data_IF_739983255103
#
_entry.id   IF_739983255103
#
_cell.length_a   1.000
_cell.length_b   1.000
_cell.length_c   1.000
_cell.angle_alpha   90.00
_cell.angle_beta   90.00
_cell.angle_gamma   90.00
#
_symmetry.space_group_name_H-M   'P 1'
#
loop_
_entity.id
_entity.type
_entity.pdbx_description
1 polymer ?
#
# COMPACT_ATOMS: atom_id res chain seq x y z
N UNK A 1 23.49 -10.24 -4.20
CA UNK A 1 21.99 -11.21 -4.05
C UNK A 1 21.85 -10.23 -5.27
N UNK A 2 21.45 -11.47 -6.00
CA UNK A 2 20.91 -11.87 -7.28
C UNK A 2 19.01 -10.91 -6.96
N UNK A 3 18.70 -9.41 -7.72
CA UNK A 3 17.37 -9.28 -7.66
C UNK A 3 16.20 -9.99 -7.97
N UNK A 4 16.30 -11.22 -8.09
CA UNK A 4 15.46 -12.28 -8.16
C UNK A 4 15.44 -12.64 -6.62
N UNK A 5 16.26 -12.87 -5.80
CA UNK A 5 16.26 -13.25 -4.23
C UNK A 5 15.90 -12.04 -3.18
N UNK A 6 15.80 -10.98 -4.00
CA UNK A 6 14.95 -9.70 -3.05
C UNK A 6 13.35 -9.92 -3.35
N UNK A 7 12.83 -10.71 -4.72
CA UNK A 7 11.68 -10.47 -4.78
C UNK A 7 11.20 -11.74 -4.25
N UNK A 8 11.29 -12.87 -3.87
CA UNK A 8 11.08 -13.69 -3.11
C UNK A 8 11.19 -13.63 -1.25
N UNK A 9 11.95 -12.54 -0.73
CA UNK A 9 11.67 -11.95 0.21
C UNK A 9 10.56 -11.32 0.62
N UNK A 10 9.86 -11.86 1.68
CA UNK A 10 8.35 -11.12 2.18
C UNK A 10 8.67 -9.70 2.47
N UNK A 11 7.52 -8.77 2.29
CA UNK A 11 7.43 -7.80 2.83
C UNK A 11 6.85 -7.74 4.50
N UNK A 12 7.50 -7.30 5.57
CA UNK A 12 7.27 -6.89 6.77
C UNK A 12 5.71 -7.08 6.91
N UNK A 13 5.35 -7.61 8.01
CA UNK A 13 3.87 -7.91 8.73
C UNK A 13 3.38 -5.98 8.35
N UNK A 14 4.40 -4.86 9.08
CA UNK A 14 3.66 -3.92 9.40
C UNK A 14 3.32 -2.93 7.80
N UNK A 15 4.43 -3.12 6.97
CA UNK A 15 3.84 -2.82 5.69
C UNK A 15 3.06 -3.33 4.39
N UNK A 16 3.39 -4.74 5.49
CA UNK A 16 1.75 -5.77 4.45
C UNK A 16 0.72 -5.11 5.18
N UNK A 17 0.56 -4.53 6.42
CA UNK A 17 -0.74 -3.87 6.81
C UNK A 17 -1.15 -2.88 6.00
N UNK A 18 0.16 -1.48 6.42
CA UNK A 18 0.23 -0.10 5.89
C UNK A 18 -0.64 -0.48 3.95
N UNK A 19 -0.02 -1.33 3.48
CA UNK A 19 -0.10 -2.03 1.37
C UNK A 19 -1.84 -1.83 1.91
N UNK A 20 -2.32 -2.97 2.20
CA UNK A 20 -3.55 -3.12 2.20
C UNK A 20 -4.51 -2.09 2.53
N UNK A 21 -4.19 -0.90 3.08
CA UNK A 21 -5.17 0.11 3.78
C UNK A 21 -4.56 0.89 2.54
N UNK A 22 -3.18 1.31 1.95
CA UNK A 22 -3.52 2.16 0.37
C UNK A 22 -4.26 1.80 -0.71
N UNK A 23 -3.59 0.35 -0.97
CA UNK A 23 -4.82 0.18 -1.67
C UNK A 23 -6.44 0.15 -1.11
N UNK A 24 -6.81 0.41 -0.52
CA UNK A 24 -8.37 0.42 -0.08
C UNK A 24 -8.65 1.61 -0.45
N UNK A 25 -7.78 2.88 0.06
CA UNK A 25 -8.15 4.67 -0.36
C UNK A 25 -7.56 4.81 -1.62
N UNK A 26 -6.49 3.87 -2.49
CA UNK A 26 -6.77 3.87 -3.67
C UNK A 26 -7.98 3.33 -4.53
N UNK A 27 -8.68 2.34 -4.16
CA UNK A 27 -9.47 1.77 -5.32
C UNK A 27 -10.92 3.00 -4.99
N UNK A 28 -11.23 3.40 -3.65
CA UNK A 28 -12.14 4.20 -3.02
C UNK A 28 -11.93 5.54 -3.99
N UNK A 29 -10.39 6.01 -3.81
CA UNK A 29 -10.17 7.10 -4.60
C UNK A 29 -10.72 7.27 -5.89
N UNK A 30 -9.97 6.33 -6.73
CA UNK A 30 -10.45 5.73 -7.94
C UNK A 30 -11.62 5.99 -8.37
N UNK A 31 -12.31 4.90 -8.00
CA UNK A 31 -13.84 5.12 -8.21
C UNK A 31 -14.72 6.28 -7.59
N UNK A 32 -14.32 7.38 -7.11
CA UNK A 32 -14.95 8.49 -6.64
C UNK A 32 -14.00 9.17 -8.21
N UNK A 33 -13.02 8.87 -8.60
CA UNK A 33 -12.57 10.27 -9.84
C UNK A 33 -12.64 9.32 -11.35
N UNK A 34 -13.10 8.05 -11.21
CA UNK A 34 -13.85 7.38 -12.19
C UNK A 34 -15.71 8.02 -12.04
N UNK A 35 -16.04 8.08 -11.47
CA UNK A 35 -17.43 8.63 -11.81
C UNK A 35 -17.49 9.97 -12.76
N UNK A 36 -18.33 10.01 -13.36
CA UNK A 36 -19.05 11.44 -14.43
C UNK A 36 -19.60 12.20 -13.69
N UNK A 37 -18.94 12.94 -13.10
CA UNK A 37 -18.81 14.38 -13.00
C UNK A 37 -20.15 14.97 -11.59
N UNK A 38 -20.97 13.86 -10.69
CA UNK A 38 -21.59 13.94 -9.95
C UNK A 38 -21.50 14.16 -8.93
N UNK A 39 -20.60 13.96 -8.67
CA UNK A 39 -19.58 14.64 -7.22
C UNK A 39 -19.26 15.80 -7.18
N UNK A 40 -19.71 16.73 -5.70
CA UNK A 40 -19.00 17.80 -5.33
C UNK A 40 -17.59 17.88 -5.58
N UNK A 41 -17.42 18.93 -6.19
CA UNK A 41 -15.99 19.56 -6.48
C UNK A 41 -14.82 19.17 -5.04
N UNK A 42 -14.99 19.40 -3.74
CA UNK A 42 -14.49 19.20 -2.18
C UNK A 42 -14.44 17.57 -2.02
N UNK A 43 -15.38 16.62 -3.14
CA UNK A 43 -15.01 15.33 -2.79
C UNK A 43 -13.56 14.58 -3.87
N UNK A 44 -13.56 15.46 -4.84
CA UNK A 44 -13.08 15.38 -6.14
C UNK A 44 -11.64 15.42 -5.60
N UNK A 45 -11.49 16.51 -5.17
CA UNK A 45 -9.77 17.16 -4.30
C UNK A 45 -9.47 16.40 -3.13
N UNK A 46 -10.38 16.01 -2.41
CA UNK A 46 -9.96 15.17 -1.38
C UNK A 46 -9.86 13.59 -1.84
N UNK A 47 -10.21 13.22 -2.93
CA UNK A 47 -10.36 11.79 -3.69
C UNK A 47 -8.96 11.71 -4.12
N UNK A 48 -8.47 12.95 -4.80
CA UNK A 48 -7.27 12.88 -5.34
C UNK A 48 -5.99 13.05 -4.86
N UNK A 49 -6.21 13.81 -3.41
CA UNK A 49 -5.00 14.17 -2.50
C UNK A 49 -4.62 12.45 -1.63
N UNK A 50 -5.92 12.13 -1.29
CA UNK A 50 -6.15 10.25 -0.94
C UNK A 50 -5.86 9.51 -1.93
N UNK A 51 -5.90 9.64 -3.25
CA UNK A 51 -4.81 9.02 -4.02
C UNK A 51 -3.90 9.20 -4.12
N UNK A 52 -3.07 9.85 -4.25
CA UNK A 52 -1.79 10.38 -3.98
C UNK A 52 -1.21 9.58 -2.91
N UNK A 53 -1.38 10.30 -1.45
CA UNK A 53 -0.77 9.37 -0.60
C UNK A 53 -0.76 8.08 -0.38
N UNK A 54 -2.51 7.12 -0.83
CA UNK A 54 -2.54 6.07 -1.10
C UNK A 54 -1.43 5.36 -2.10
N UNK A 55 -1.44 5.68 -3.62
CA UNK A 55 -0.44 5.28 -4.26
C UNK A 55 1.03 5.20 -4.17
N UNK A 56 1.89 6.24 -3.13
CA UNK A 56 2.81 6.55 -2.41
C UNK A 56 2.98 5.50 -1.65
N UNK A 57 2.19 5.23 -0.76
CA UNK A 57 2.48 4.87 0.74
C UNK A 57 2.11 2.97 -0.05
N UNK A 58 1.80 2.73 -0.98
CA UNK A 58 1.54 1.23 -1.87
C UNK A 58 2.90 0.76 -1.93
N UNK A 59 3.18 1.88 -2.53
CA UNK A 59 5.04 1.46 -3.60
C UNK A 59 6.21 1.69 -2.63
N UNK A 60 6.02 2.40 -1.53
CA UNK A 60 7.17 2.31 -0.61
C UNK A 60 6.43 1.32 0.47
N UNK A 61 5.80 0.58 0.76
CA UNK A 61 5.37 -1.15 1.16
C UNK A 61 5.90 -1.96 0.14
N UNK A 62 6.19 -1.66 -1.00
CA UNK A 62 6.26 -2.53 -2.22
C UNK A 62 7.58 -2.76 -1.84
N UNK A 63 8.36 -1.45 -2.05
CA UNK A 63 9.60 -1.69 -2.18
C UNK A 63 10.53 -2.19 -1.03
N UNK A 64 9.80 -2.09 0.30
CA UNK A 64 10.10 -2.38 1.45
C UNK A 64 10.38 -4.40 1.72
N UNK A 65 11.81 -4.77 1.70
CA UNK A 65 11.95 -5.97 1.95
C UNK A 65 12.65 -6.60 3.29
N UNK A 66 12.09 -7.56 4.04
CA UNK A 66 12.67 -7.66 5.24
C UNK A 66 13.85 -8.30 5.70
N UNK A 67 14.49 -7.98 6.22
CA UNK A 67 15.90 -8.50 6.65
C UNK A 67 15.62 -9.96 7.78
N UNK A 68 16.53 -11.11 7.57
CA UNK A 68 16.53 -12.43 8.14
C UNK A 68 16.15 -12.27 9.81
N UNK A 69 16.37 -11.85 10.17
CA UNK A 69 16.30 -11.59 11.22
C UNK A 69 15.06 -11.09 12.17
N UNK A 70 13.77 -10.93 11.24
CA UNK A 70 12.46 -10.14 11.92
C UNK A 70 11.59 -11.42 11.79
N UNK A 71 11.97 -12.40 10.64
CA UNK A 71 10.98 -13.66 10.60
C UNK A 71 10.88 -14.41 11.89
N UNK A 72 12.06 -14.79 12.35
CA UNK A 72 11.89 -15.94 13.42
C UNK A 72 10.60 -15.44 15.10
N UNK A 73 10.88 -14.15 15.68
CA UNK A 73 10.17 -13.83 16.62
C UNK A 73 8.80 -13.71 16.14
N UNK A 74 8.38 -13.62 15.26
CA UNK A 74 6.91 -13.66 14.59
C UNK A 74 6.39 -14.69 14.34
N UNK A 75 6.87 -15.64 13.82
CA UNK A 75 6.44 -16.88 13.67
C UNK A 75 5.65 -18.33 15.23
N UNK A 76 6.80 -17.98 16.12
CA UNK A 76 6.73 -18.26 17.31
C UNK A 76 5.18 -18.07 18.44
N UNK A 77 4.86 -16.80 17.61
CA UNK A 77 3.49 -16.04 18.62
C UNK A 77 2.15 -16.21 17.86
N UNK A 78 1.83 -17.17 17.27
CA UNK A 78 0.73 -17.20 16.38
C UNK A 78 0.67 -18.96 16.25
#
# INVERSE_FOLDING_TARGET
MKIIDRLKKPTPKFFRKIRNIGMAIVASGGAILAAPFEVPTVLFTIASYATVIGTVTTAISQAVVADEEEEQQNQKKT
#
